data_IF_621099394011
#
_entry.id   IF_621099394011
#
_cell.length_a   1.000
_cell.length_b   1.000
_cell.length_c   1.000
_cell.angle_alpha   90.00
_cell.angle_beta   90.00
_cell.angle_gamma   90.00
#
_symmetry.space_group_name_H-M   'P 1'
#
loop_
_entity.id
_entity.type
_entity.pdbx_description
1 polymer ?
#
# COMPACT_ATOMS: atom_id res chain seq x y z
N UNK A 1 -25.28 10.12 20.03
CA UNK A 1 -24.88 10.26 21.50
C UNK A 1 -24.19 9.56 22.12
N UNK A 2 -23.34 8.78 22.77
CA UNK A 2 -22.58 8.21 22.99
C UNK A 2 -20.87 9.45 22.99
N UNK A 3 -20.41 9.97 22.32
CA UNK A 3 -19.07 10.81 22.09
C UNK A 3 -19.46 12.34 22.51
N UNK A 4 -20.83 12.90 22.88
CA UNK A 4 -20.94 14.22 23.77
C UNK A 4 -20.62 13.91 25.17
N UNK A 5 -20.65 12.90 25.84
CA UNK A 5 -20.46 13.04 27.49
C UNK A 5 -19.22 11.58 27.56
N UNK A 6 -18.43 11.46 26.82
CA UNK A 6 -17.51 10.40 26.96
C UNK A 6 -15.76 11.36 27.36
N UNK A 7 -15.60 11.41 28.16
CA UNK A 7 -14.47 11.65 29.00
C UNK A 7 -12.93 11.62 27.83
N UNK A 8 -12.33 12.82 27.30
CA UNK A 8 -11.50 12.98 26.17
C UNK A 8 -10.61 12.05 26.25
N UNK A 9 -10.26 11.16 27.23
CA UNK A 9 -9.12 10.22 27.57
C UNK A 9 -9.45 9.15 27.14
N UNK A 10 -10.84 8.79 27.34
CA UNK A 10 -11.86 7.74 26.62
C UNK A 10 -11.73 7.35 25.00
N UNK A 11 -11.91 8.79 24.14
CA UNK A 11 -11.70 8.94 22.91
C UNK A 11 -11.04 7.78 22.37
N UNK A 12 -10.05 7.51 22.21
CA UNK A 12 -9.12 6.73 21.01
C UNK A 12 -9.66 5.46 21.21
N UNK A 13 -9.96 4.50 22.36
CA UNK A 13 -10.89 3.37 22.36
C UNK A 13 -11.81 3.22 22.14
N UNK A 14 -13.19 4.28 22.36
CA UNK A 14 -14.31 4.29 21.41
C UNK A 14 -14.28 4.14 20.24
N UNK A 15 -13.02 4.69 19.81
CA UNK A 15 -13.07 4.95 18.21
C UNK A 15 -12.53 3.55 17.74
N UNK A 16 -11.64 2.90 18.10
CA UNK A 16 -11.00 1.51 18.02
C UNK A 16 -12.29 0.44 18.12
N UNK A 17 -13.63 0.46 19.07
CA UNK A 17 -14.45 -0.35 19.94
C UNK A 17 -15.41 0.14 18.03
N UNK A 18 -15.63 1.35 17.57
CA UNK A 18 -16.46 1.64 16.34
C UNK A 18 -15.82 1.18 15.27
N UNK A 19 -14.39 1.08 15.14
CA UNK A 19 -14.20 0.61 14.39
C UNK A 19 -14.38 -0.68 13.86
N UNK A 20 -13.93 -1.64 14.76
CA UNK A 20 -14.46 -3.12 15.37
C UNK A 20 -15.93 -3.42 14.98
N UNK A 21 -17.13 -2.76 15.58
CA UNK A 21 -17.88 -2.66 15.32
C UNK A 21 -18.84 -2.35 13.28
N UNK A 22 -17.94 -1.66 12.82
CA UNK A 22 -18.05 -1.09 11.78
C UNK A 22 -17.41 -2.31 10.67
N UNK A 23 -16.47 -3.20 11.17
CA UNK A 23 -15.99 -4.39 10.55
C UNK A 23 -16.76 -5.59 10.66
N UNK A 24 -17.22 -5.95 11.81
CA UNK A 24 -17.81 -6.68 12.01
C UNK A 24 -19.63 -6.60 11.77
N UNK A 25 -20.09 -5.36 11.17
CA UNK A 25 -21.25 -5.16 10.39
C UNK A 25 -21.38 -5.98 8.71
N UNK A 26 -22.56 -6.86 8.93
CA UNK A 26 -23.18 -6.92 7.67
C UNK A 26 -23.94 -5.65 6.68
N UNK A 27 -23.65 -5.86 5.59
CA UNK A 27 -23.72 -4.62 4.52
C UNK A 27 -25.08 -4.88 4.37
N UNK A 28 -26.24 -3.83 4.26
CA UNK A 28 -26.24 -2.64 4.11
C UNK A 28 -25.65 -2.13 5.69
N UNK A 29 -24.79 -1.12 5.78
CA UNK A 29 -24.49 0.00 7.00
C UNK A 29 -25.53 0.68 7.18
N UNK A 30 -26.12 0.53 8.72
CA UNK A 30 -27.49 1.58 9.72
C UNK A 30 -26.63 3.24 9.51
N UNK A 31 -27.60 3.76 8.27
CA UNK A 31 -27.55 5.19 8.98
C UNK A 31 -26.68 5.90 9.51
N UNK A 32 -26.70 5.81 11.18
CA UNK A 32 -25.76 6.44 11.96
C UNK A 32 -24.56 6.09 12.10
N UNK A 33 -24.26 5.11 11.01
CA UNK A 33 -22.95 4.96 11.24
C UNK A 33 -22.36 5.70 10.09
N UNK A 34 -22.93 6.19 9.38
CA UNK A 34 -22.71 7.27 7.69
C UNK A 34 -22.40 9.15 8.56
N UNK A 35 -23.09 9.06 9.13
CA UNK A 35 -23.35 10.52 10.17
C UNK A 35 -22.37 10.36 10.87
N UNK A 36 -21.34 9.35 11.40
CA UNK A 36 -20.25 9.09 11.84
C UNK A 36 -18.95 8.94 10.92
N UNK A 37 -19.16 8.66 9.73
CA UNK A 37 -18.58 8.53 8.86
C UNK A 37 -18.38 10.23 7.98
N UNK A 38 -19.29 10.97 7.99
CA UNK A 38 -19.63 12.43 7.84
C UNK A 38 -18.64 13.53 8.58
N UNK A 39 -18.79 13.20 10.17
CA UNK A 39 -17.54 13.46 11.47
C UNK A 39 -16.20 13.30 10.90
N UNK A 40 -16.12 12.45 10.77
CA UNK A 40 -14.78 11.59 10.47
C UNK A 40 -14.11 12.19 9.69
N UNK A 41 -14.82 13.03 8.34
CA UNK A 41 -14.09 13.55 7.25
C UNK A 41 -13.64 15.11 7.65
N UNK A 42 -14.42 15.61 8.72
CA UNK A 42 -14.21 16.87 9.32
C UNK A 42 -12.60 17.06 9.36
N UNK A 43 -11.94 18.14 9.09
CA UNK A 43 -10.75 18.25 9.92
C UNK A 43 -10.65 18.40 11.18
N UNK A 44 -11.76 19.01 11.96
CA UNK A 44 -11.75 19.77 12.95
C UNK A 44 -11.51 18.21 14.19
N UNK A 45 -11.62 17.01 13.36
CA UNK A 45 -11.51 15.64 14.19
C UNK A 45 -10.40 15.32 14.25
N UNK A 46 -9.33 16.06 13.97
CA UNK A 46 -8.11 15.41 13.96
C UNK A 46 -7.08 16.29 14.66
N UNK A 47 -7.96 17.19 14.98
CA UNK A 47 -6.57 18.19 15.80
C UNK A 47 -6.07 17.58 17.32
N UNK A 48 -7.02 16.49 17.65
CA UNK A 48 -5.77 16.01 18.97
C UNK A 48 -5.16 14.39 18.54
N UNK A 49 -3.97 15.17 18.78
CA UNK A 49 -2.70 13.76 18.18
C UNK A 49 -2.99 12.46 18.97
N UNK A 50 -3.23 12.50 19.75
CA UNK A 50 -3.56 10.98 20.51
C UNK A 50 -4.57 10.45 19.89
N UNK A 51 -5.55 11.29 19.48
CA UNK A 51 -6.79 10.18 18.68
C UNK A 51 -6.60 10.11 17.30
N UNK A 52 -5.46 10.30 16.70
CA UNK A 52 -4.88 9.83 15.22
C UNK A 52 -4.97 8.92 14.38
N UNK A 53 -4.09 7.85 15.48
CA UNK A 53 -4.03 6.66 15.32
C UNK A 53 -5.34 5.90 15.22
N UNK A 54 -6.50 6.06 16.36
CA UNK A 54 -7.74 5.12 16.23
C UNK A 54 -8.65 5.92 15.26
N UNK A 55 -8.73 7.49 14.69
CA UNK A 55 -9.44 7.41 13.44
C UNK A 55 -8.70 7.14 12.76
N UNK A 56 -7.51 7.10 12.41
CA UNK A 56 -6.87 6.19 11.10
C UNK A 56 -7.83 4.96 10.79
N UNK A 57 -7.99 3.97 12.12
CA UNK A 57 -8.13 2.56 12.67
C UNK A 57 -9.88 2.75 11.67
N UNK A 58 -10.44 3.89 12.51
CA UNK A 58 -11.96 3.52 12.24
C UNK A 58 -12.05 3.91 10.45
N UNK A 59 -11.38 5.08 9.67
CA UNK A 59 -11.62 5.26 8.37
C UNK A 59 -11.08 4.13 7.60
N UNK A 60 -10.41 3.37 8.00
CA UNK A 60 -10.07 2.02 6.98
C UNK A 60 -10.72 1.40 7.41
N UNK A 61 -11.73 0.81 8.41
CA UNK A 61 -13.03 0.27 8.23
C UNK A 61 -14.20 0.85 7.40
N UNK A 62 -14.37 2.22 7.43
CA UNK A 62 -15.39 2.32 6.56
C UNK A 62 -14.95 2.15 4.98
N UNK A 63 -13.96 2.49 4.71
CA UNK A 63 -13.47 2.56 3.58
C UNK A 63 -13.37 0.89 3.06
N UNK A 64 -13.10 -0.10 3.70
CA UNK A 64 -13.28 -1.51 3.44
C UNK A 64 -15.05 -1.67 3.22
N UNK A 65 -15.28 -1.23 4.29
CA UNK A 65 -16.78 -1.72 4.33
C UNK A 65 -17.79 -1.08 3.65
N UNK A 66 -17.41 0.28 2.70
CA UNK A 66 -18.90 0.73 2.07
C UNK A 66 -17.88 1.70 0.53
N UNK A 67 -16.90 0.55 -0.26
CA UNK A 67 -16.19 1.60 -0.96
C UNK A 67 -16.96 1.95 -2.25
N UNK A 68 -18.19 2.13 -2.37
CA UNK A 68 -19.46 2.77 -3.16
C UNK A 68 -19.83 4.07 -2.78
N UNK A 69 -19.66 4.33 -1.35
CA UNK A 69 -20.62 5.41 -0.98
C UNK A 69 -19.01 6.39 -0.57
N UNK A 70 -18.13 6.01 -1.01
CA UNK A 70 -16.90 7.06 -0.98
C UNK A 70 -16.42 7.43 -2.16
N UNK A 71 -16.80 7.08 -3.43
CA UNK A 71 -17.06 7.70 -4.54
C UNK A 71 -18.17 8.94 -4.47
N UNK A 72 -18.98 8.86 -3.83
CA UNK A 72 -20.26 9.79 -3.84
C UNK A 72 -19.49 11.18 -3.29
N UNK A 73 -20.37 11.91 -3.76
CA UNK A 73 -20.52 13.74 -3.00
C UNK A 73 -19.24 14.29 -2.48
N UNK A 74 -17.63 13.88 -3.40
CA UNK A 74 -16.71 14.09 -3.17
C UNK A 74 -16.01 13.89 -2.12
N UNK A 75 -16.38 12.47 -1.33
CA UNK A 75 -16.17 12.01 -0.21
C UNK A 75 -14.71 11.75 -0.48
N UNK A 76 -14.21 11.00 -1.02
CA UNK A 76 -13.03 10.46 -1.47
C UNK A 76 -12.10 11.74 -1.34
N UNK A 77 -12.32 12.69 -2.29
CA UNK A 77 -11.29 14.43 -2.03
C UNK A 77 -11.48 14.62 -0.59
N UNK A 78 -11.89 14.51 0.51
CA UNK A 78 -12.26 14.48 2.03
C UNK A 78 -11.46 13.61 2.31
N UNK A 79 -10.85 12.36 2.69
CA UNK A 79 -10.29 11.65 2.66
C UNK A 79 -8.51 11.04 2.11
N UNK A 80 -8.70 11.77 0.76
CA UNK A 80 -7.26 12.39 0.38
C UNK A 80 -6.44 13.50 0.50
N UNK A 81 -7.67 14.36 1.31
CA UNK A 81 -7.31 15.63 2.11
C UNK A 81 -6.97 15.36 3.23
N UNK A 82 -7.30 14.43 4.17
CA UNK A 82 -6.88 13.54 5.48
C UNK A 82 -5.67 12.84 5.12
N UNK A 83 -5.29 12.04 4.19
CA UNK A 83 -4.17 11.88 3.52
C UNK A 83 -3.32 12.44 3.84
N UNK A 84 -3.30 13.73 3.21
CA UNK A 84 -2.22 14.72 2.57
C UNK A 84 -2.00 15.67 4.20
N UNK A 85 -2.55 15.53 4.69
CA UNK A 85 -2.59 16.64 6.08
C UNK A 85 -1.96 15.49 7.24
N UNK A 86 -1.52 14.13 6.99
CA UNK A 86 -0.94 12.72 8.03
C UNK A 86 0.20 12.85 7.11
N UNK A 87 0.46 12.72 6.06
CA UNK A 87 2.08 12.43 5.04
C UNK A 87 3.12 13.79 5.77
N UNK A 88 1.74 14.83 5.62
CA UNK A 88 2.63 16.27 5.51
C UNK A 88 3.92 15.93 6.96
N UNK A 89 3.20 15.33 8.19
CA UNK A 89 4.00 15.43 9.19
C UNK A 89 4.47 13.69 9.70
N UNK A 90 5.95 14.21 10.12
CA UNK A 90 7.09 13.07 10.04
C UNK A 90 6.43 12.14 11.52
N UNK A 91 5.59 12.76 12.26
CA UNK A 91 4.79 12.34 13.23
C UNK A 91 3.72 11.38 13.06
N UNK A 92 3.45 11.42 11.74
CA UNK A 92 1.83 10.89 11.67
C UNK A 92 1.90 10.36 9.97
N UNK A 93 2.79 10.31 9.63
CA UNK A 93 3.17 10.15 7.87
C UNK A 93 3.16 8.40 7.30
N UNK A 94 3.11 7.99 8.89
CA UNK A 94 3.19 6.31 8.19
C UNK A 94 1.50 6.06 8.27
N UNK A 95 0.53 6.92 9.09
CA UNK A 95 -0.91 6.77 9.04
C UNK A 95 -1.54 6.85 8.17
N UNK A 96 -0.61 8.21 7.17
CA UNK A 96 -1.53 8.74 5.85
C UNK A 96 -1.26 7.62 5.24
N UNK A 97 -0.11 6.51 4.85
CA UNK A 97 0.28 5.59 4.24
C UNK A 97 -0.58 4.51 4.25
N UNK A 98 -1.68 4.47 5.64
CA UNK A 98 -2.32 3.40 6.03
C UNK A 98 -3.28 3.61 4.88
N UNK A 99 -4.05 4.77 5.33
CA UNK A 99 -5.20 5.01 4.55
C UNK A 99 -5.06 5.51 3.19
N UNK A 100 -3.63 5.49 2.66
CA UNK A 100 -3.66 5.52 1.59
C UNK A 100 -3.33 4.00 0.88
N UNK A 101 -3.15 3.11 1.11
CA UNK A 101 -3.23 1.80 1.10
C UNK A 101 -4.64 1.38 0.80
N UNK A 102 -5.03 1.23 1.79
CA UNK A 102 -6.78 0.95 2.03
C UNK A 102 -7.29 1.77 0.84
N UNK A 103 -7.35 2.87 0.25
CA UNK A 103 -8.08 3.89 -0.46
C UNK A 103 -7.39 2.66 -2.16
N UNK A 104 -6.59 2.81 -2.45
CA UNK A 104 -5.96 1.76 -3.68
C UNK A 104 -6.30 0.17 -3.38
N UNK A 105 -6.67 -0.15 -2.51
CA UNK A 105 -6.97 -1.63 -2.05
C UNK A 105 -7.90 -1.73 -2.71
N UNK A 106 -9.33 -1.12 -1.60
CA UNK A 106 -11.04 -1.64 -1.77
C UNK A 106 -11.46 -0.24 -3.32
N UNK A 107 -10.82 0.26 -3.43
CA UNK A 107 -11.38 1.12 -4.83
C UNK A 107 -11.49 0.90 -6.03
N UNK A 108 -12.17 1.16 -6.92
CA UNK A 108 -11.93 0.87 -8.36
C UNK A 108 -10.92 1.74 -9.00
N UNK A 109 -9.61 1.46 -10.04
CA UNK A 109 -9.39 2.57 -10.59
C UNK A 109 -9.60 3.88 -10.98
N UNK A 110 -10.75 3.38 -11.88
CA UNK A 110 -11.80 4.74 -12.56
C UNK A 110 -12.30 5.72 -11.51
N UNK A 111 -12.40 5.13 -10.70
CA UNK A 111 -12.90 6.32 -9.30
C UNK A 111 -11.29 7.28 -8.61
N UNK A 112 -10.05 6.68 -8.80
CA UNK A 112 -8.66 6.91 -7.98
C UNK A 112 -8.38 7.31 -9.26
N UNK A 113 -8.36 7.48 -10.45
CA UNK A 113 -7.20 7.49 -11.76
C UNK A 113 -7.38 9.43 -11.46
N UNK A 114 -8.56 10.38 -11.55
CA UNK A 114 -8.27 11.38 -11.23
C UNK A 114 -7.74 12.35 -9.86
N UNK A 115 -7.54 11.91 -9.34
CA UNK A 115 -6.62 12.02 -8.09
C UNK A 115 -4.96 11.43 -8.12
N UNK A 116 -4.98 10.68 -8.57
CA UNK A 116 -3.65 9.53 -8.47
C UNK A 116 -2.21 10.50 -8.57
N UNK A 117 -2.17 11.61 -10.16
CA UNK A 117 -1.31 12.76 -9.91
C UNK A 117 -1.20 14.01 -8.53
N UNK A 118 -2.23 13.92 -8.16
CA UNK A 118 -2.55 14.66 -6.82
C UNK A 118 -1.73 14.11 -5.65
N UNK A 119 -2.12 12.23 -5.63
CA UNK A 119 -1.35 11.42 -4.32
C UNK A 119 0.07 11.61 -4.66
N UNK A 120 0.84 11.26 -5.95
CA UNK A 120 1.66 11.00 -6.16
C UNK A 120 2.67 12.49 -5.94
N UNK A 121 1.98 13.88 -6.24
CA UNK A 121 2.96 14.91 -5.70
C UNK A 121 2.84 15.29 -4.76
N UNK A 122 1.87 15.48 -3.70
CA UNK A 122 2.00 15.06 -2.26
C UNK A 122 3.05 14.24 -1.75
N UNK A 123 3.51 12.72 -2.21
CA UNK A 123 4.72 12.46 -1.84
C UNK A 123 5.76 12.57 -2.12
N UNK A 124 5.90 13.37 -3.30
CA UNK A 124 7.02 14.04 -3.92
C UNK A 124 7.28 14.69 -3.50
N UNK A 125 6.58 15.87 -3.16
CA UNK A 125 6.98 17.20 -2.29
C UNK A 125 7.68 16.55 -0.80
N UNK A 126 6.59 15.26 -0.20
CA UNK A 126 7.27 15.19 1.06
C UNK A 126 8.59 14.14 1.11
N UNK A 127 8.60 13.36 -0.27
CA UNK A 127 9.81 12.88 -0.46
C UNK A 127 11.19 14.02 -0.55
N UNK A 128 11.00 15.11 -0.79
CA UNK A 128 12.06 16.30 -1.26
C UNK A 128 12.26 16.59 0.06
N UNK A 129 11.23 16.86 1.18
CA UNK A 129 11.26 17.73 2.19
C UNK A 129 10.87 16.88 3.56
N UNK A 130 11.73 17.06 4.33
CA UNK A 130 11.64 16.14 5.53
C UNK A 130 11.82 14.73 5.84
N UNK A 131 12.13 13.93 4.96
CA UNK A 131 12.27 12.56 4.54
C UNK A 131 12.97 11.91 5.82
N UNK A 132 11.82 10.79 6.08
CA UNK A 132 12.48 10.13 7.62
C UNK A 132 12.13 8.60 6.98
N UNK A 133 13.08 7.67 7.40
CA UNK A 133 13.20 5.85 7.22
C UNK A 133 12.04 5.08 7.03
N UNK A 134 11.45 5.44 7.89
CA UNK A 134 9.53 5.28 7.76
C UNK A 134 8.95 5.33 6.82
N UNK A 135 9.03 6.89 6.31
CA UNK A 135 8.39 7.52 4.84
C UNK A 135 8.84 6.86 4.14
N UNK A 136 10.12 6.91 3.72
CA UNK A 136 11.13 5.58 2.91
C UNK A 136 10.74 3.99 2.64
N UNK A 137 10.41 3.84 3.64
CA UNK A 137 9.86 2.14 3.56
C UNK A 137 8.46 2.34 2.94
N UNK A 138 7.51 3.07 3.84
CA UNK A 138 6.28 3.08 3.51
C UNK A 138 5.96 3.67 1.88
N UNK A 139 6.98 4.56 1.32
CA UNK A 139 6.55 5.16 -0.30
C UNK A 139 7.27 4.12 -1.06
N UNK A 140 8.25 2.80 -0.53
CA UNK A 140 8.30 1.76 -1.22
C UNK A 140 7.25 0.71 -1.69
N UNK A 141 6.72 0.41 -0.22
CA UNK A 141 5.66 -0.13 -0.08
C UNK A 141 4.60 0.05 -1.02
N UNK A 142 3.95 1.86 -1.09
CA UNK A 142 3.01 1.85 -1.57
C UNK A 142 3.01 1.91 -3.31
N UNK A 143 4.63 2.05 -3.60
CA UNK A 143 4.72 1.98 -5.01
C UNK A 143 4.14 0.91 -5.50
N UNK A 144 4.61 -0.20 -4.45
CA UNK A 144 4.44 -1.72 -5.21
C UNK A 144 3.43 -2.47 -4.87
N UNK A 145 2.76 -1.61 -3.77
CA UNK A 145 1.14 -1.68 -3.82
C UNK A 145 0.25 -1.86 -5.43
N UNK A 146 0.79 -0.09 -5.54
CA UNK A 146 -0.03 0.22 -6.75
C UNK A 146 0.18 0.40 -7.75
N UNK A 147 1.94 -0.45 -8.37
CA UNK A 147 1.80 -1.35 -9.69
C UNK A 147 1.29 -2.79 -9.20
N UNK A 148 1.04 -3.66 -8.20
CA UNK A 148 0.64 -4.66 -7.93
C UNK A 148 -1.02 -4.82 -9.02
N UNK A 149 -1.78 -3.73 -7.97
CA UNK A 149 -2.87 -3.88 -7.93
C UNK A 149 -3.56 -3.03 -9.47
N UNK A 150 -2.58 -1.58 -10.16
CA UNK A 150 -3.58 -1.24 -11.28
C UNK A 150 -1.94 -1.26 -12.79
N UNK A 151 -0.89 -2.12 -12.31
CA UNK A 151 -0.11 -2.27 -13.33
C UNK A 151 1.44 -1.68 -13.60
N UNK A 152 2.11 -1.88 -13.88
CA UNK A 152 3.66 -1.35 -14.13
C UNK A 152 3.01 -0.41 -15.35
N UNK A 153 2.61 -0.11 -16.46
CA UNK A 153 2.15 0.94 -17.19
C UNK A 153 1.31 1.96 -16.15
N UNK A 154 0.46 1.79 -15.65
CA UNK A 154 -0.31 2.98 -14.99
C UNK A 154 0.89 3.31 -13.88
N UNK A 155 1.61 2.65 -13.26
CA UNK A 155 2.61 3.38 -12.28
C UNK A 155 3.11 4.67 -13.00
N UNK A 156 4.02 4.10 -14.40
CA UNK A 156 4.74 4.69 -15.05
C UNK A 156 4.16 5.69 -15.62
N UNK A 157 3.11 6.28 -16.37
CA UNK A 157 2.60 6.98 -16.84
C UNK A 157 1.83 8.20 -15.88
N UNK A 158 1.52 7.94 -14.73
CA UNK A 158 0.84 8.78 -13.98
C UNK A 158 1.91 9.26 -12.89
N UNK A 159 2.86 8.35 -12.84
CA UNK A 159 4.03 9.25 -12.19
C UNK A 159 4.91 10.61 -13.24
N UNK A 160 4.89 9.75 -14.70
CA UNK A 160 5.30 10.99 -15.82
C UNK A 160 4.60 11.98 -16.14
N UNK A 161 3.22 12.19 -15.63
CA UNK A 161 2.58 13.15 -15.56
C UNK A 161 2.95 13.96 -14.87
N UNK A 162 3.68 13.67 -13.69
CA UNK A 162 4.15 15.10 -12.63
C UNK A 162 5.07 15.86 -13.13
N UNK A 163 6.08 15.10 -13.74
CA UNK A 163 7.19 15.02 -14.16
C UNK A 163 7.75 14.53 -15.70
N UNK A 164 7.88 14.35 -16.72
CA UNK A 164 8.84 13.52 -18.02
C UNK A 164 10.20 12.77 -16.86
N UNK A 165 10.08 12.07 -17.48
CA UNK A 165 11.20 10.85 -16.54
C UNK A 165 10.99 10.21 -15.11
N UNK A 166 10.42 11.39 -14.80
CA UNK A 166 10.71 11.09 -13.23
C UNK A 166 10.74 9.49 -12.51
N UNK A 167 9.88 8.86 -13.33
CA UNK A 167 9.67 7.44 -12.96
C UNK A 167 11.27 6.78 -12.80
N UNK A 168 11.90 7.18 -13.94
CA UNK A 168 12.89 6.65 -14.18
C UNK A 168 14.20 6.82 -12.83
N UNK A 169 14.13 8.21 -12.11
CA UNK A 169 14.58 8.73 -11.56
C UNK A 169 14.71 8.68 -10.06
N UNK A 170 13.08 7.93 -9.84
CA UNK A 170 12.97 7.42 -8.72
C UNK A 170 12.62 5.79 -8.36
N UNK A 171 13.25 5.19 -9.57
CA UNK A 171 13.47 3.80 -9.62
C UNK A 171 14.69 3.91 -9.28
N UNK A 172 16.09 4.51 -10.01
CA UNK A 172 16.96 4.57 -9.99
C UNK A 172 17.86 4.68 -8.31
N UNK A 173 17.17 6.24 -8.14
CA UNK A 173 18.02 6.81 -6.99
C UNK A 173 17.06 6.49 -5.73
N UNK A 174 16.11 6.48 -5.85
CA UNK A 174 15.23 5.86 -4.43
C UNK A 174 14.76 4.65 -4.08
N UNK A 175 14.12 3.95 -5.53
CA UNK A 175 13.50 2.66 -4.66
C UNK A 175 14.63 1.38 -4.85
N UNK A 176 15.58 1.33 -5.82
CA UNK A 176 16.41 0.44 -5.53
C UNK A 176 17.59 0.64 -4.45
N UNK A 177 17.76 1.85 -3.92
CA UNK A 177 18.90 1.60 -2.72
C UNK A 177 17.94 0.81 -1.60
N UNK A 178 16.72 1.72 -1.42
CA UNK A 178 15.50 1.86 -0.25
C UNK A 178 14.96 0.10 -0.04
N UNK A 179 14.80 -0.96 -0.97
CA UNK A 179 14.34 -2.24 -1.28
C UNK A 179 15.24 -2.35 -0.19
N UNK A 180 16.91 -2.86 0.01
CA UNK A 180 17.09 -3.81 1.61
C UNK A 180 16.12 -3.28 2.97
N UNK A 181 15.35 -2.05 3.13
CA UNK A 181 15.23 -1.39 4.52
C UNK A 181 14.11 -2.17 4.65
N UNK A 182 13.18 -3.12 3.64
CA UNK A 182 12.20 -3.64 3.60
C UNK A 182 11.98 -4.96 4.91
N UNK A 183 11.62 -4.65 6.24
CA UNK A 183 12.13 -5.87 6.67
C UNK A 183 10.57 -6.74 6.91
N UNK A 184 9.81 -6.23 7.18
CA UNK A 184 8.46 -6.95 7.26
C UNK A 184 8.48 -7.82 6.48
N UNK A 185 7.85 -9.17 6.51
CA UNK A 185 7.14 -10.30 5.52
C UNK A 185 6.54 -9.95 4.50
N UNK A 186 5.60 -9.52 4.77
CA UNK A 186 4.14 -9.31 4.24
C UNK A 186 4.89 -8.11 3.10
N UNK A 187 5.19 -7.00 3.54
CA UNK A 187 5.94 -5.98 2.69
C UNK A 187 6.52 -6.33 1.71
N UNK A 188 8.09 -7.48 2.26
CA UNK A 188 8.81 -7.90 1.31
C UNK A 188 8.24 -8.52 0.00
N UNK A 189 7.30 -9.73 0.29
CA UNK A 189 6.94 -10.55 -0.70
C UNK A 189 6.31 -9.22 -1.85
N UNK A 190 5.46 -8.24 -1.02
CA UNK A 190 4.57 -7.00 -2.08
C UNK A 190 5.74 -6.62 -3.16
N UNK A 191 6.96 -6.17 -2.33
CA UNK A 191 7.73 -5.30 -3.06
C UNK A 191 9.09 -5.96 -3.55
N UNK A 192 9.28 -7.65 -3.31
CA UNK A 192 9.63 -8.26 -4.42
C UNK A 192 8.89 -8.61 -5.69
N UNK A 193 7.47 -9.20 -5.66
CA UNK A 193 6.87 -9.10 -6.89
C UNK A 193 6.59 -7.76 -7.58
N UNK A 194 6.32 -7.16 -7.09
CA UNK A 194 6.17 -5.82 -7.78
C UNK A 194 7.44 -5.59 -8.55
N UNK A 195 8.83 -5.31 -7.41
CA UNK A 195 9.77 -5.33 -8.64
C UNK A 195 10.12 -6.02 -9.68
N UNK A 196 10.03 -6.85 -9.42
CA UNK A 196 10.02 -8.52 -10.80
C UNK A 196 9.28 -8.38 -11.60
N UNK A 197 8.26 -7.73 -11.26
CA UNK A 197 6.77 -7.49 -12.01
C UNK A 197 6.94 -5.97 -13.02
N UNK A 198 7.88 -5.09 -12.43
CA UNK A 198 8.62 -4.20 -12.61
C UNK A 198 9.19 -4.39 -14.24
N UNK A 199 10.57 -5.21 -13.75
CA UNK A 199 11.35 -5.28 -14.66
C UNK A 199 11.40 -6.61 -15.76
N UNK A 200 10.29 -7.30 -15.64
CA UNK A 200 9.64 -8.10 -16.88
C UNK A 200 8.64 -7.73 -17.70
N UNK A 201 7.92 -6.63 -17.77
CA UNK A 201 6.32 -6.03 -18.01
C UNK A 201 6.43 -4.51 -18.27
N UNK A 202 7.35 -3.77 -17.87
CA UNK A 202 7.16 -2.27 -18.06
C UNK A 202 8.73 -2.20 -19.18
N UNK A 203 7.69 -1.34 -20.07
CA UNK A 203 8.44 -1.40 -21.37
C UNK A 203 9.78 -0.09 -21.01
N UNK A 204 9.58 0.52 -19.98
CA UNK A 204 10.05 1.69 -20.24
C UNK A 204 11.64 1.16 -19.31
N UNK A 205 11.89 -0.32 -18.54
CA UNK A 205 12.64 -0.84 -18.08
C UNK A 205 13.33 -1.88 -18.91
N UNK A 206 12.52 -2.63 -19.84
CA UNK A 206 12.92 -3.84 -21.30
C UNK A 206 13.63 -2.85 -22.36
N UNK A 207 13.69 -1.20 -22.20
CA UNK A 207 14.15 -0.62 -23.52
C UNK A 207 15.68 -0.84 -23.22
N UNK A 208 16.41 -0.88 -23.98
CA UNK A 208 17.81 -0.99 -24.13
C UNK A 208 18.96 0.19 -23.74
N UNK A 209 17.98 0.86 -22.85
CA UNK A 209 18.72 2.38 -23.09
C UNK A 209 18.73 2.11 -21.06
N UNK A 210 18.19 1.29 -20.60
CA UNK A 210 17.99 0.77 -18.98
C UNK A 210 18.43 -0.11 -18.30
N UNK A 211 19.19 -1.10 -19.08
CA UNK A 211 20.00 -2.08 -19.09
C UNK A 211 20.74 -1.92 -17.32
N UNK A 212 21.34 -1.04 -17.62
CA UNK A 212 21.96 -0.74 -16.47
C UNK A 212 21.23 -0.82 -15.21
N UNK A 213 19.51 0.30 -14.92
CA UNK A 213 19.18 -0.04 -13.80
C UNK A 213 17.83 -0.86 -13.98
N UNK A 214 17.76 -1.84 -15.23
CA UNK A 214 16.88 -3.00 -14.98
C UNK A 214 18.60 -4.15 -14.26
N UNK A 215 20.01 -4.12 -14.84
CA UNK A 215 20.77 -4.87 -13.72
C UNK A 215 20.66 -4.49 -12.25
N UNK A 216 20.70 -3.41 -11.78
CA UNK A 216 21.20 -2.65 -10.43
C UNK A 216 19.35 -3.36 -9.44
N UNK A 217 18.28 -3.01 -10.62
CA UNK A 217 17.03 -3.84 -10.23
C UNK A 217 17.24 -4.85 -9.52
N UNK A 218 17.43 -6.14 -10.89
CA UNK A 218 17.86 -7.57 -10.64
C UNK A 218 18.87 -7.65 -9.32
N UNK A 219 19.84 -7.41 -9.06
CA UNK A 219 20.47 -7.47 -8.42
C UNK A 219 20.42 -7.06 -6.57
N UNK A 220 19.54 -6.10 -6.93
CA UNK A 220 18.91 -5.46 -5.72
C UNK A 220 17.69 -6.71 -5.09
N UNK A 221 17.11 -7.23 -6.09
CA UNK A 221 16.34 -8.17 -5.74
C UNK A 221 17.09 -9.88 -5.31
N UNK A 222 17.80 -9.82 -6.16
CA UNK A 222 18.60 -11.42 -5.40
C UNK A 222 19.13 -11.28 -4.36
N UNK A 223 19.97 -9.82 -4.14
CA UNK A 223 20.78 -9.92 -2.58
C UNK A 223 19.56 -9.71 -1.89
N UNK A 224 18.26 -9.41 -1.94
CA UNK A 224 17.28 -9.18 -0.94
C UNK A 224 16.84 -10.34 -0.65
N UNK A 225 16.46 -11.29 -1.80
CA UNK A 225 16.33 -12.44 -1.23
C UNK A 225 17.39 -13.87 -0.60
N UNK A 226 18.79 -13.26 -0.75
CA UNK A 226 19.81 -14.16 -0.28
C UNK A 226 20.09 -13.67 1.48
N UNK A 227 19.19 -12.56 1.90
CA UNK A 227 19.35 -12.54 3.31
C UNK A 227 18.07 -13.26 4.19
N UNK A 228 18.80 -13.83 5.59
CA UNK A 228 17.92 -14.55 6.18
C UNK A 228 17.21 -13.59 6.59
N UNK A 229 16.16 -14.41 7.08
CA UNK A 229 14.03 -13.85 7.22
C UNK A 229 14.88 -13.26 8.75
N UNK A 230 15.55 -13.51 9.33
CA UNK A 230 16.08 -13.43 11.21
C UNK A 230 16.60 -12.06 11.17
N UNK A 231 17.40 -11.80 9.81
CA UNK A 231 18.00 -10.46 9.88
C UNK A 231 17.06 -9.21 9.29
N UNK A 232 16.07 -9.47 9.62
CA UNK A 232 14.62 -8.43 8.66
C UNK A 232 13.22 -7.90 9.78
N UNK A 233 13.52 -9.29 11.13
CA UNK A 233 12.73 -8.57 11.98
C UNK A 233 12.70 -7.50 12.81
N UNK A 234 13.74 -6.89 12.71
CA UNK A 234 13.85 -5.75 13.75
C UNK A 234 13.36 -4.34 13.56
N UNK A 235 11.93 -4.04 14.18
CA UNK A 235 11.65 -2.94 14.62
C UNK A 235 9.66 -3.33 14.87
N UNK A 236 9.75 -3.93 16.16
CA UNK A 236 7.86 -3.70 16.71
C UNK A 236 8.46 -2.33 17.61
N UNK A 237 7.60 -1.56 17.71
CA UNK A 237 7.11 -0.46 18.58
C UNK A 237 5.36 -0.69 18.08
N UNK A 238 4.74 -0.80 18.96
CA UNK A 238 3.50 -1.12 19.56
C UNK A 238 2.31 -0.28 18.60
N UNK A 239 1.12 -1.23 18.01
CA UNK A 239 -0.04 -1.12 18.10
C UNK A 239 -0.81 -2.38 17.66
N UNK A 240 -1.36 -3.15 18.00
CA UNK A 240 -2.03 -4.15 18.00
C UNK A 240 -2.52 -4.25 16.49
N UNK A 241 -2.01 -4.90 15.56
CA UNK A 241 -2.20 -5.19 13.72
C UNK A 241 -3.19 -6.30 14.07
N UNK A 242 -4.68 -6.04 14.22
CA UNK A 242 -5.72 -6.43 13.64
C UNK A 242 -6.51 -5.99 12.64
N UNK A 243 -6.11 -6.78 11.26
CA UNK A 243 -6.39 -6.38 9.62
C UNK A 243 -5.77 -6.19 8.89
N UNK A 244 -4.50 -6.58 8.77
CA UNK A 244 -3.80 -6.53 7.56
C UNK A 244 -3.67 -7.64 6.00
N UNK A 245 -4.55 -8.56 6.84
CA UNK A 245 -4.90 -10.23 6.44
C UNK A 245 -5.95 -10.21 5.46
N UNK A 246 -6.92 -9.42 4.43
CA UNK A 246 -7.74 -10.13 3.69
C UNK A 246 -7.72 -9.29 2.42
N UNK A 247 -6.73 -7.85 2.03
CA UNK A 247 -6.81 -7.51 0.56
C UNK A 247 -5.76 -8.25 0.30
N UNK A 248 -4.30 -7.42 0.83
CA UNK A 248 -2.84 -7.66 0.29
C UNK A 248 -2.73 -8.90 -0.55
N UNK A 249 -2.81 -10.41 0.72
CA UNK A 249 -2.18 -11.26 0.59
C UNK A 249 -3.38 -12.01 -0.86
N UNK A 250 -4.60 -11.84 -1.11
CA UNK A 250 -5.22 -12.34 -1.81
C UNK A 250 -5.08 -12.00 -3.13
N UNK A 251 -4.63 -10.26 -2.99
CA UNK A 251 -3.96 -9.80 -4.49
C UNK A 251 -2.26 -10.18 -4.53
N UNK A 252 -1.22 -10.37 -3.90
CA UNK A 252 -0.15 -11.08 -3.82
C UNK A 252 -0.67 -12.28 -5.04
N UNK A 253 -1.63 -13.10 -4.22
CA UNK A 253 -1.86 -14.70 -4.60
C UNK A 253 -2.15 -14.38 -6.08
N UNK A 254 -3.30 -13.64 -6.03
CA UNK A 254 -3.84 -13.51 -7.75
C UNK A 254 -2.88 -12.81 -8.91
N UNK A 255 -1.74 -11.85 -8.25
CA UNK A 255 -0.96 -11.54 -9.33
C UNK A 255 0.09 -12.85 -9.54
N UNK A 256 0.37 -13.78 -8.16
CA UNK A 256 1.28 -14.71 -8.34
C UNK A 256 0.69 -16.05 -9.35
N UNK A 257 -0.89 -16.07 -9.44
CA UNK A 257 -1.27 -16.86 -10.30
C UNK A 257 -1.59 -16.50 -11.74
N UNK A 258 -1.94 -15.45 -12.10
CA UNK A 258 -2.11 -14.98 -12.97
C UNK A 258 -0.84 -15.16 -13.61
N UNK A 259 0.36 -14.79 -12.78
CA UNK A 259 1.46 -14.39 -13.71
C UNK A 259 2.24 -16.28 -13.74
N UNK A 260 1.85 -17.04 -13.09
CA UNK A 260 1.64 -18.80 -13.53
C UNK A 260 1.00 -18.85 -14.84
N UNK A 261 0.03 -18.30 -14.46
CA UNK A 261 -0.84 -18.34 -16.08
C UNK A 261 -0.61 -18.21 -17.57
N UNK A 262 0.27 -17.01 -16.79
CA UNK A 262 0.64 -16.41 -18.74
C UNK A 262 2.47 -17.03 -18.72
N UNK A 263 2.82 -17.81 -17.40
CA UNK A 263 3.88 -18.41 -17.67
C UNK A 263 3.29 -19.86 -18.70
N UNK A 264 2.53 -20.37 -18.79
CA UNK A 264 1.76 -21.70 -19.28
C UNK A 264 1.20 -21.33 -20.73
N UNK A 265 1.02 -19.92 -21.08
CA UNK A 265 1.03 -19.65 -22.40
C UNK A 265 1.93 -19.31 -23.13
N UNK A 266 3.45 -18.78 -22.21
CA UNK A 266 4.77 -18.85 -22.68
C UNK A 266 5.77 -19.49 -22.51
N UNK A 267 5.38 -20.98 -23.16
CA UNK A 267 6.30 -21.80 -23.35
C UNK A 267 7.13 -21.72 -24.60
N UNK A 268 8.28 -21.03 -24.03
CA UNK A 268 8.95 -20.21 -25.78
C UNK A 268 10.56 -19.53 -24.99
N UNK A 269 10.80 -19.30 -24.38
CA UNK A 269 11.65 -18.17 -24.14
C UNK A 269 12.57 -18.78 -22.61
N UNK A 270 13.51 -19.58 -22.91
CA UNK A 270 14.67 -19.50 -21.74
C UNK A 270 15.32 -18.93 -21.45
N UNK A 271 15.26 -17.27 -21.02
CA UNK A 271 16.00 -16.41 -21.04
C UNK A 271 16.09 -15.88 -19.17
N UNK A 272 16.64 -14.41 -19.09
CA UNK A 272 16.52 -14.35 -17.45
C UNK A 272 15.24 -14.46 -16.73
N UNK A 273 13.73 -14.59 -17.12
CA UNK A 273 12.75 -14.58 -16.51
C UNK A 273 12.06 -15.45 -16.57
N UNK A 274 12.94 -16.80 -17.10
CA UNK A 274 12.66 -18.41 -16.34
C UNK A 274 13.53 -18.24 -14.76
N UNK A 275 14.82 -17.68 -14.83
CA UNK A 275 15.50 -17.85 -13.69
C UNK A 275 14.98 -17.13 -12.78
N UNK A 276 14.39 -15.86 -12.56
CA UNK A 276 14.04 -15.45 -11.61
C UNK A 276 12.85 -15.99 -11.15
N UNK A 277 11.87 -16.75 -12.30
CA UNK A 277 10.89 -17.51 -12.43
C UNK A 277 10.90 -18.75 -11.21
N UNK A 278 12.16 -18.74 -11.44
CA UNK A 278 12.42 -20.66 -10.60
C UNK A 278 13.01 -20.32 -9.23
N UNK A 279 13.71 -19.20 -8.39
CA UNK A 279 14.18 -19.13 -7.98
C UNK A 279 12.54 -17.88 -6.94
N UNK A 280 12.54 -17.13 -7.53
CA UNK A 280 10.74 -17.08 -6.53
C UNK A 280 10.03 -18.51 -6.38
N UNK A 281 9.52 -19.17 -7.72
CA UNK A 281 9.02 -20.03 -7.58
C UNK A 281 9.20 -21.40 -6.65
N UNK A 282 10.80 -21.33 -6.38
CA UNK A 282 10.91 -22.23 -4.98
C UNK A 282 11.31 -21.98 -3.95
N UNK A 283 11.42 -20.31 -3.43
CA UNK A 283 11.69 -19.90 -1.90
C UNK A 283 10.03 -19.60 -1.76
N UNK A 284 8.73 -19.67 -2.73
CA UNK A 284 7.69 -19.06 -2.40
C UNK A 284 6.43 -20.36 -1.88
N UNK A 285 7.49 -21.33 -2.57
CA UNK A 285 6.87 -22.71 -2.26
C UNK A 285 6.83 -23.60 -0.93
N UNK A 286 8.34 -22.79 -0.19
CA UNK A 286 8.66 -23.30 1.08
C UNK A 286 7.83 -22.71 2.07
N UNK A 287 7.30 -21.51 2.23
CA UNK A 287 6.29 -20.93 2.73
C UNK A 287 4.86 -21.33 2.88
N UNK A 288 4.78 -21.55 3.92
CA UNK A 288 2.93 -21.81 4.74
C UNK A 288 2.14 -20.80 4.60
N UNK A 289 1.13 -20.59 3.33
CA UNK A 289 0.15 -19.99 2.85
C UNK A 289 -1.24 -20.37 3.54
N UNK A 290 -1.21 -21.11 4.17
CA UNK A 290 -2.65 -21.02 4.68
C UNK A 290 -3.31 -20.33 5.77
N UNK A 291 -4.28 -18.92 5.16
CA UNK A 291 -5.33 -18.44 5.21
C UNK A 291 -5.81 -19.19 6.37
N UNK A 292 -6.33 -18.44 7.99
CA UNK A 292 -6.85 -19.25 8.89
C UNK A 292 -8.18 -19.24 8.16
N UNK A 293 -8.97 -20.52 8.09
CA UNK A 293 -10.70 -21.07 7.31
C UNK A 293 -11.61 -20.16 8.08
N UNK A 294 -11.12 -19.29 9.32
CA UNK A 294 -12.41 -19.06 10.30
C UNK A 294 -13.24 -17.54 9.64
N UNK A 295 -13.36 -17.08 8.24
CA UNK A 295 -14.46 -16.32 8.45
C UNK A 295 -14.85 -16.69 6.96
N UNK A 296 -16.15 -17.46 6.70
CA UNK A 296 -17.25 -17.24 6.10
C UNK A 296 -18.14 -17.01 6.61
#
# INVERSE_FOLDING_TARGET
MILQNVVTEFLPYAFQLLAQLVELNRPPIAPNYMEIFKLLLIPESWKRSSNVPALVRLLEAFLQKVPHKISQEGRLARVLGIFNMLVSSPRSDELGFYVLNTVIDNLEYGVIDPYVTHIWNALFVRLQNNRTVKFVKSLVIFMSLFLVKHGPAALVDTMNTIQPTIFRTIVEQFWIPNLKLITGAIEFKLTAVASTRLICESPVLLDPSAVGVWGKMLDSIVTSFSRPEEDRVEEEQEMPRYCRKCGLYSDIRQSLQCWKERRGSSKGHKGSKGILSSIIGKDFCHFPWEVPSNYQ
#
